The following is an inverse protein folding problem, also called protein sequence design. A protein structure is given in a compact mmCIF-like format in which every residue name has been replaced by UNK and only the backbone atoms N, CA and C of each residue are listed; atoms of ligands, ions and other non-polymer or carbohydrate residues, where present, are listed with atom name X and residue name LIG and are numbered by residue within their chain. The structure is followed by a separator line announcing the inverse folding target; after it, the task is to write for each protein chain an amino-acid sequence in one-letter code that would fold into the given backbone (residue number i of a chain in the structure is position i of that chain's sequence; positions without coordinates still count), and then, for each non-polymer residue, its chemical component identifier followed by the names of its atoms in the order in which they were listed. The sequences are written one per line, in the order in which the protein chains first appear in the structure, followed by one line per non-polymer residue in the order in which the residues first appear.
data_IF_554071244380
#
_entry.id   IF_554071244380
#
_cell.length_a   1.000
_cell.length_b   1.000
_cell.length_c   1.000
_cell.angle_alpha   90.00
_cell.angle_beta   90.00
_cell.angle_gamma   90.00
#
_symmetry.space_group_name_H-M   'P 1'
#
loop_
_entity.id
_entity.type
_entity.pdbx_description
1 polymer ?
#
# COMPACT_ATOMS: atom_id res chain seq x y z
N UNK A 1 28.06 -2.35 -23.04
CA UNK A 1 27.25 -1.32 -22.57
C UNK A 1 26.50 -0.56 -21.06
N UNK A 2 26.41 0.79 -21.12
CA UNK A 2 26.81 1.33 -19.92
C UNK A 2 25.49 0.53 -19.37
N UNK A 3 24.31 0.33 -19.87
CA UNK A 3 22.81 -0.10 -19.46
C UNK A 3 23.37 -1.23 -18.66
N UNK A 4 24.46 -2.17 -19.08
CA UNK A 4 24.33 -3.30 -18.87
C UNK A 4 25.24 -3.61 -17.42
N UNK A 5 25.14 -2.79 -16.56
CA UNK A 5 26.27 -2.40 -15.22
C UNK A 5 25.50 -1.49 -13.99
N UNK A 6 23.99 -1.62 -14.88
CA UNK A 6 23.14 -0.84 -13.57
C UNK A 6 22.28 -1.80 -13.09
N UNK A 7 21.98 -1.86 -11.42
CA UNK A 7 20.40 -2.42 -10.86
C UNK A 7 20.03 -1.53 -10.71
N UNK A 8 19.45 -1.48 -10.95
CA UNK A 8 17.43 -0.41 -10.27
C UNK A 8 17.25 -1.39 -8.85
N UNK A 9 16.91 -0.80 -7.87
CA UNK A 9 16.70 -1.03 -6.53
C UNK A 9 15.70 -0.18 -6.27
N UNK A 10 14.26 -0.63 -5.83
CA UNK A 10 13.06 0.03 -5.23
C UNK A 10 12.84 -0.16 -3.44
N UNK A 11 12.94 0.76 -2.57
CA UNK A 11 12.66 -0.26 -1.22
C UNK A 11 11.46 0.87 -1.13
N UNK A 12 10.20 -0.56 -0.18
CA UNK A 12 9.19 0.34 0.08
C UNK A 12 8.92 -0.49 1.25
N UNK A 13 8.66 0.45 2.14
CA UNK A 13 8.20 0.29 3.40
C UNK A 13 6.42 0.19 3.59
N UNK A 14 5.84 -0.38 4.82
CA UNK A 14 4.72 -0.92 4.73
C UNK A 14 4.61 0.59 5.44
N UNK A 15 3.29 1.33 5.30
CA UNK A 15 2.84 2.55 6.14
C UNK A 15 1.66 2.10 6.89
N UNK A 16 1.54 2.48 8.23
CA UNK A 16 0.77 2.27 9.50
C UNK A 16 -0.37 3.04 8.96
N UNK A 17 -1.78 3.24 9.36
CA UNK A 17 -3.06 3.72 9.07
C UNK A 17 -2.62 5.24 9.75
N UNK A 18 -3.24 6.00 9.26
CA UNK A 18 -3.31 7.56 9.98
C UNK A 18 -4.61 8.09 9.99
N UNK A 19 -5.60 8.16 10.57
CA UNK A 19 -7.43 8.69 9.90
C UNK A 19 -6.95 10.37 9.63
N UNK A 20 -5.61 10.51 9.61
CA UNK A 20 -5.68 12.13 8.48
C UNK A 20 -5.20 11.87 7.27
N UNK A 21 -5.03 10.74 6.86
CA UNK A 21 -4.45 10.15 5.47
C UNK A 21 -5.71 9.94 4.88
N UNK A 22 -6.54 10.39 3.95
CA UNK A 22 -8.06 9.80 3.19
C UNK A 22 -7.89 10.48 2.27
N UNK A 23 -9.20 9.91 1.55
CA UNK A 23 -9.71 10.34 0.57
C UNK A 23 -10.61 11.42 1.12
N UNK A 24 -10.88 12.39 0.37
CA UNK A 24 -12.19 13.02 0.45
C UNK A 24 -12.57 14.22 -0.80
N UNK A 25 -13.92 14.54 -0.61
CA UNK A 25 -14.50 15.72 -1.96
C UNK A 25 -13.81 16.60 -1.50
N UNK A 26 -13.73 17.41 -2.64
CA UNK A 26 -13.79 18.84 -2.65
C UNK A 26 -15.54 19.45 -2.96
N UNK A 27 -15.71 20.47 -2.66
CA UNK A 27 -16.94 21.21 -3.01
C UNK A 27 -17.58 20.77 -4.25
N UNK A 28 -17.26 20.52 -5.51
CA UNK A 28 -17.32 19.94 -6.49
C UNK A 28 -17.54 18.55 -6.74
N UNK A 29 -17.57 18.26 -5.39
CA UNK A 29 -17.13 16.28 -5.79
C UNK A 29 -15.91 15.74 -6.09
N UNK A 30 -15.48 16.18 -6.54
CA UNK A 30 -14.00 15.64 -6.93
C UNK A 30 -13.37 14.97 -5.84
N UNK A 31 -13.04 13.53 -6.09
CA UNK A 31 -11.74 12.95 -5.16
C UNK A 31 -10.65 13.18 -5.04
N UNK A 32 -10.06 13.20 -4.08
CA UNK A 32 -8.55 13.94 -4.05
C UNK A 32 -7.83 13.39 -2.73
N UNK A 33 -6.43 12.98 -2.63
CA UNK A 33 -5.92 11.85 -1.53
C UNK A 33 -5.63 13.54 -0.60
N UNK A 34 -6.25 13.63 0.55
CA UNK A 34 -4.99 14.04 1.67
C UNK A 34 -4.13 13.40 2.28
N UNK A 35 -3.17 13.20 2.00
CA UNK A 35 -1.78 12.63 2.86
C UNK A 35 -0.93 13.40 3.54
N UNK A 36 -1.12 13.53 4.84
CA UNK A 36 0.23 14.25 5.96
C UNK A 36 1.10 13.84 5.42
N UNK A 37 1.76 12.88 5.90
CA UNK A 37 2.70 11.93 5.56
C UNK A 37 2.68 10.17 5.85
N UNK A 38 4.38 10.11 5.60
CA UNK A 38 4.26 8.38 5.92
C UNK A 38 4.53 8.32 7.65
N UNK A 39 4.12 7.35 8.06
CA UNK A 39 3.91 7.21 9.60
C UNK A 39 5.69 6.97 10.06
N UNK A 40 5.96 7.37 11.48
CA UNK A 40 7.51 6.95 12.34
C UNK A 40 7.40 5.84 11.70
N UNK A 41 6.76 4.69 11.80
CA UNK A 41 6.91 2.91 11.08
C UNK A 41 7.80 2.95 10.09
N UNK A 42 7.68 3.60 8.79
CA UNK A 42 7.70 3.59 7.55
C UNK A 42 8.98 4.24 7.44
N UNK A 43 8.94 5.56 8.28
CA UNK A 43 10.21 6.41 8.42
C UNK A 43 11.68 5.97 8.85
N UNK A 44 11.21 5.29 9.93
CA UNK A 44 12.31 4.31 10.49
C UNK A 44 12.65 2.89 9.82
N UNK A 45 11.36 2.68 9.19
CA UNK A 45 11.82 1.48 8.29
C UNK A 45 12.93 1.77 7.00
N UNK A 46 12.75 2.62 6.51
CA UNK A 46 13.08 3.19 5.33
C UNK A 46 14.89 3.38 5.77
N UNK A 47 15.19 4.33 6.80
CA UNK A 47 16.30 4.15 7.52
C UNK A 47 17.14 3.69 7.63
N UNK A 48 16.51 2.62 8.14
CA UNK A 48 17.31 1.05 8.31
C UNK A 48 17.61 0.47 7.22
N UNK A 49 16.79 -0.12 6.02
CA UNK A 49 17.08 -0.12 5.31
C UNK A 49 17.76 0.29 4.25
N UNK A 50 17.85 1.61 4.47
CA UNK A 50 19.20 2.42 3.57
C UNK A 50 20.31 2.29 4.44
N UNK A 51 20.47 2.38 5.82
CA UNK A 51 21.75 1.86 6.39
C UNK A 51 22.28 0.78 6.04
N UNK A 52 21.22 -0.61 5.89
CA UNK A 52 21.70 -1.72 5.83
C UNK A 52 22.25 -2.19 4.32
N UNK A 53 21.99 -1.68 3.13
CA UNK A 53 21.96 -1.56 1.76
C UNK A 53 23.71 -1.61 1.79
N UNK A 54 24.50 -0.98 1.63
CA UNK A 54 25.44 -1.26 1.74
C UNK A 54 25.98 -2.54 1.80
N UNK A 55 25.80 -3.10 3.24
CA UNK A 55 26.32 -4.89 3.67
C UNK A 55 25.38 -5.61 2.84
N UNK A 56 24.17 -5.45 2.46
CA UNK A 56 23.06 -6.16 1.65
C UNK A 56 23.97 -6.41 0.08
N UNK A 57 24.64 -5.37 -0.34
CA UNK A 57 25.13 -5.40 -1.91
C UNK A 57 26.50 -6.03 -1.28
N UNK A 58 26.92 -6.08 -0.30
CA UNK A 58 29.11 -6.20 -0.42
C UNK A 58 28.96 -7.55 -1.53
N UNK A 59 28.04 -8.88 -1.58
CA UNK A 59 28.51 -9.60 -2.17
C UNK A 59 28.75 -9.46 -3.86
N UNK A 60 28.16 -8.03 -4.48
CA UNK A 60 28.00 -7.97 -5.61
C UNK A 60 29.04 -7.24 -5.89
N UNK A 61 29.70 -6.49 -7.07
CA UNK A 61 30.80 -5.93 -7.17
C UNK A 61 30.47 -4.32 -7.68
N UNK A 62 30.04 -4.02 -6.89
CA UNK A 62 29.51 -2.62 -6.67
C UNK A 62 30.08 -2.02 -6.07
N UNK A 63 30.52 -0.70 -7.57
CA UNK A 63 31.59 0.36 -7.47
C UNK A 63 30.85 1.62 -6.43
N UNK A 64 29.46 2.04 -7.04
CA UNK A 64 28.35 3.20 -6.48
C UNK A 64 27.09 3.25 -6.07
N UNK A 65 27.13 3.08 -5.52
CA UNK A 65 24.83 3.42 -5.38
C UNK A 65 25.00 5.00 -5.17
N UNK A 66 23.59 5.12 -6.40
CA UNK A 66 23.01 6.62 -6.50
C UNK A 66 22.00 6.73 -5.93
N UNK A 67 21.40 7.32 -4.97
CA UNK A 67 20.13 7.56 -4.46
C UNK A 67 19.67 8.78 -5.05
N UNK A 68 18.27 7.85 -5.53
CA UNK A 68 17.52 8.93 -6.36
C UNK A 68 16.34 9.33 -5.41
N UNK A 69 16.38 9.39 -3.68
CA UNK A 69 15.45 10.40 -3.07
C UNK A 69 14.19 9.27 -2.40
N UNK A 70 13.38 10.00 -2.03
CA UNK A 70 11.77 8.97 -1.79
C UNK A 70 11.08 9.67 -3.61
N UNK A 71 10.20 8.42 -4.02
CA UNK A 71 8.74 8.57 -4.29
C UNK A 71 8.08 9.58 -3.87
N UNK A 72 7.14 9.98 -4.46
CA UNK A 72 5.68 11.01 -4.17
C UNK A 72 5.24 9.76 -3.75
N UNK A 73 4.77 9.00 -4.42
CA UNK A 73 4.08 7.62 -4.89
C UNK A 73 4.74 6.57 -5.25
N UNK A 74 3.87 5.02 -4.90
CA UNK A 74 4.04 3.79 -5.48
C UNK A 74 2.92 3.56 -6.16
N UNK A 75 1.98 4.65 -6.75
CA UNK A 75 0.41 4.11 -7.24
C UNK A 75 0.15 2.92 -6.98
N UNK A 76 0.30 2.61 -5.53
CA UNK A 76 -0.53 1.41 -4.25
C UNK A 76 -1.31 2.23 -3.53
N UNK A 77 -2.39 2.74 -3.79
CA UNK A 77 -3.47 3.72 -2.99
C UNK A 77 -4.03 1.93 -2.20
N UNK A 78 -4.48 1.60 -0.94
CA UNK A 78 -4.82 0.61 -0.09
C UNK A 78 -5.52 1.19 0.98
N UNK A 79 -6.22 0.88 1.49
CA UNK A 79 -7.36 0.63 3.10
C UNK A 79 -8.28 2.13 3.03
N UNK A 80 -8.82 2.20 1.62
CA UNK A 80 -9.91 3.90 1.70
C UNK A 80 -11.27 2.70 2.08
N UNK A 81 -11.90 1.62 2.11
CA UNK A 81 -13.09 1.14 2.69
C UNK A 81 -12.65 0.11 2.95
N UNK A 82 -11.62 -0.04 4.16
CA UNK A 82 -10.84 -1.10 4.93
C UNK A 82 -11.99 -2.17 5.19
N UNK A 83 -11.38 -3.31 5.21
CA UNK A 83 -11.85 -4.50 5.83
C UNK A 83 -11.71 -4.70 7.34
N UNK A 84 -13.14 -5.28 8.19
CA UNK A 84 -12.57 -5.20 9.77
C UNK A 84 -13.78 -6.00 9.87
N UNK A 85 -13.57 -6.23 11.32
CA UNK A 85 -14.98 -7.13 12.45
C UNK A 85 -16.13 -6.28 12.78
N UNK A 86 -16.38 -4.67 12.68
CA UNK A 86 -17.10 -4.16 12.90
C UNK A 86 -17.31 -2.77 12.11
N UNK A 87 -18.62 -2.26 11.80
CA UNK A 87 -18.90 -1.33 11.29
C UNK A 87 -18.50 0.48 11.96
N UNK A 88 -17.66 0.35 13.36
CA UNK A 88 -16.98 1.36 13.73
C UNK A 88 -16.15 1.49 13.52
N UNK A 89 -15.04 0.66 13.17
CA UNK A 89 -13.93 1.51 12.26
C UNK A 89 -13.43 1.04 11.18
N UNK A 90 -14.62 0.20 10.02
CA UNK A 90 -14.23 -0.69 9.12
C UNK A 90 -15.74 -0.19 7.75
N UNK A 91 -15.65 -0.66 7.56
CA UNK A 91 -16.76 -0.45 5.82
C UNK A 91 -16.97 -1.85 5.14
N UNK A 92 -16.24 -3.05 5.50
CA UNK A 92 -16.96 -4.27 5.13
C UNK A 92 -16.26 -5.28 5.68
N UNK A 93 -16.69 -6.55 5.71
CA UNK A 93 -16.97 -7.43 6.56
C UNK A 93 -15.50 -8.43 5.84
N UNK A 94 -15.14 -9.34 6.39
CA UNK A 94 -14.06 -10.52 6.13
C UNK A 94 -14.40 -11.08 4.75
N UNK A 95 -15.58 -11.14 4.41
CA UNK A 95 -16.14 -11.16 3.36
C UNK A 95 -16.84 -10.48 1.86
N UNK A 96 -15.66 -9.15 2.60
CA UNK A 96 -15.78 -8.18 1.32
C UNK A 96 -17.06 -7.58 1.23
N UNK A 97 -18.57 -7.65 2.19
CA UNK A 97 -19.55 -7.19 2.21
C UNK A 97 -19.67 -5.68 3.10
N UNK A 98 -20.28 -5.27 2.84
CA UNK A 98 -20.45 -4.02 3.36
C UNK A 98 -21.05 -4.02 4.44
N UNK A 99 -20.54 -3.41 5.69
CA UNK A 99 -21.18 -4.09 6.81
C UNK A 99 -23.28 -3.68 7.01
N UNK A 100 -23.70 -2.61 6.58
CA UNK A 100 -24.71 -1.80 6.71
C UNK A 100 -25.42 -2.67 5.51
N UNK A 101 -24.71 -2.63 4.37
CA UNK A 101 -25.71 -2.79 2.73
C UNK A 101 -25.44 -4.03 2.22
N UNK A 102 -26.11 -5.00 3.14
CA UNK A 102 -25.89 -6.22 2.55
C UNK A 102 -25.67 -6.87 1.23
N UNK A 103 -26.71 -6.42 0.66
CA UNK A 103 -26.47 -6.05 -1.07
C UNK A 103 -25.02 -5.96 -1.87
N UNK A 104 -23.96 -4.99 -1.40
CA UNK A 104 -22.94 -4.40 -1.86
C UNK A 104 -21.76 -5.25 -1.58
N UNK A 105 -20.95 -5.72 -2.54
CA UNK A 105 -19.99 -6.00 -2.43
C UNK A 105 -18.89 -5.33 -2.64
N UNK A 106 -17.26 -4.94 -2.21
CA UNK A 106 -16.44 -3.61 -2.79
C UNK A 106 -14.83 -4.87 -2.74
N UNK A 107 -14.12 -4.69 -3.92
CA UNK A 107 -13.42 -5.36 -4.05
C UNK A 107 -11.91 -4.04 -4.54
N UNK A 108 -11.05 -4.59 -4.25
CA UNK A 108 -9.06 -4.18 -4.76
C UNK A 108 -9.05 -3.61 -3.39
N UNK A 109 -7.86 -3.05 -3.23
CA UNK A 109 -6.99 -2.43 -2.51
C UNK A 109 -7.53 -1.90 -1.17
N UNK A 110 -8.30 -1.05 -1.95
CA UNK A 110 -8.99 -0.14 -0.84
C UNK A 110 -9.79 -1.08 0.66
N UNK A 111 -9.78 -2.05 0.25
CA UNK A 111 -10.43 -2.99 1.45
C UNK A 111 -9.41 -3.74 2.08
N UNK A 112 -8.16 -3.63 1.95
CA UNK A 112 -7.21 -4.02 3.09
C UNK A 112 -7.16 -3.39 4.27
N UNK A 113 -7.32 -4.17 5.35
CA UNK A 113 -6.72 -3.63 6.51
C UNK A 113 -4.75 -2.95 6.98
N UNK A 114 -4.38 -3.77 6.11
CA UNK A 114 -2.96 -2.84 5.96
C UNK A 114 -2.18 -2.35 5.07
N UNK A 115 -1.23 -1.98 4.85
CA UNK A 115 -0.70 -1.31 3.63
C UNK A 115 0.94 -1.69 3.43
N UNK A 116 0.75 -3.20 2.98
CA UNK A 116 2.16 -4.04 2.52
C UNK A 116 3.01 -3.57 2.30
N UNK A 117 4.36 -3.61 2.10
CA UNK A 117 5.31 -3.77 1.44
C UNK A 117 5.44 -4.04 -0.34
N UNK A 118 4.44 -5.14 -0.40
CA UNK A 118 4.52 -6.06 -1.34
C UNK A 118 3.90 -5.45 -2.63
N UNK A 119 3.34 -5.68 -3.46
CA UNK A 119 2.67 -5.32 -4.30
C UNK A 119 1.48 -5.74 -4.82
N UNK A 120 0.11 -5.13 -4.59
CA UNK A 120 -0.66 -5.35 -3.73
C UNK A 120 -2.05 -6.55 -4.90
N UNK A 121 -1.81 -5.98 -6.08
CA UNK A 121 -2.63 -6.75 -7.49
C UNK A 121 -3.06 -7.78 -6.95
N UNK A 122 -1.92 -9.06 -6.76
CA UNK A 122 -2.16 -10.60 -6.48
C UNK A 122 -3.24 -10.77 -5.51
N UNK A 123 -2.84 -9.96 -4.25
CA UNK A 123 -4.12 -10.07 -3.42
C UNK A 123 -5.50 -9.51 -3.45
N UNK A 124 -5.46 -8.45 -4.39
CA UNK A 124 -6.42 -7.80 -4.93
C UNK A 124 -7.63 -8.93 -5.58
N UNK A 125 -6.41 -9.56 -6.73
CA UNK A 125 -7.66 -10.29 -7.02
C UNK A 125 -7.85 -11.71 -6.65
N UNK A 126 -7.02 -12.37 -5.44
CA UNK A 126 -7.70 -13.26 -4.53
C UNK A 126 -8.73 -12.79 -3.84
N UNK A 127 -8.88 -11.88 -3.56
CA UNK A 127 -9.86 -11.27 -1.83
C UNK A 127 -11.19 -11.53 -3.27
N UNK A 128 -10.40 -10.71 -4.52
CA UNK A 128 -11.77 -10.42 -5.53
C UNK A 128 -12.34 -11.70 -5.92
N UNK A 129 -11.93 -13.11 -5.98
CA UNK A 129 -12.33 -14.05 -6.69
C UNK A 129 -12.91 -14.74 -5.19
N UNK A 130 -12.49 -14.84 -4.39
CA UNK A 130 -13.33 -15.34 -3.41
C UNK A 130 -14.39 -14.51 -2.95
N UNK A 131 -14.69 -13.31 -2.88
CA UNK A 131 -15.82 -12.84 -2.74
C UNK A 131 -17.15 -13.20 -3.78
N UNK A 132 -16.47 -13.39 -5.10
CA UNK A 132 -17.35 -13.71 -5.87
C UNK A 132 -17.73 -15.48 -5.98
N UNK A 133 -16.70 -16.50 -5.23
CA UNK A 133 -17.02 -17.51 -5.24
C UNK A 133 -18.23 -17.67 -4.03
N UNK A 134 -18.80 -16.75 -3.22
CA UNK A 134 -19.31 -16.53 -2.40
C UNK A 134 -21.03 -15.86 -2.83
N UNK A 135 -20.89 -15.65 -3.65
CA UNK A 135 -22.19 -14.59 -4.23
C UNK A 135 -22.97 -15.96 -5.51
N UNK A 136 -22.25 -16.96 -5.35
CA UNK A 136 -22.71 -17.99 -6.32
C UNK A 136 -23.10 -18.94 -5.81
#
# INVERSE_FOLDING_TARGET
GRLRQALPLVIVTENLLDPENRVILDKNENAFVSFKGASDYATKGMAKALERLPALLNPLPVEQIFDRGIRPTESHVQGTLRMGTGPADSVVDRDMIHHQLRNLVVVGTSTYPSCSCANPSLTAAALSLRAASRLA
#
